data_IF_906394024175
#
_entry.id   IF_906394024175
#
_cell.length_a   1.000
_cell.length_b   1.000
_cell.length_c   1.000
_cell.angle_alpha   90.00
_cell.angle_beta   90.00
_cell.angle_gamma   90.00
#
_symmetry.space_group_name_H-M   'P 1'
#
loop_
_entity.id
_entity.type
_entity.pdbx_description
1 polymer ?
#
# COMPACT_ATOMS: atom_id res chain seq x y z
N UNK A 1 -9.55 -15.17 -14.87
CA UNK A 1 -9.93 -14.28 -13.78
C UNK A 1 -9.98 -13.20 -14.03
N UNK A 2 -11.23 -12.17 -13.23
CA UNK A 2 -11.44 -11.10 -13.09
C UNK A 2 -10.53 -10.21 -12.03
N UNK A 3 -10.76 -8.68 -12.47
CA UNK A 3 -9.88 -8.23 -11.32
C UNK A 3 -10.78 -8.15 -9.83
N UNK A 4 -12.24 -8.46 -9.79
CA UNK A 4 -12.35 -8.57 -8.72
C UNK A 4 -12.07 -10.25 -7.93
N UNK A 5 -11.75 -11.07 -8.59
CA UNK A 5 -11.93 -12.28 -7.90
C UNK A 5 -10.04 -12.26 -7.66
N UNK A 6 -9.43 -11.53 -8.02
CA UNK A 6 -7.88 -10.86 -7.44
C UNK A 6 -8.22 -10.37 -6.23
N UNK A 7 -8.83 -9.92 -5.99
CA UNK A 7 -9.02 -8.62 -4.81
C UNK A 7 -9.78 -9.31 -4.23
N UNK A 8 -10.70 -10.17 -4.20
CA UNK A 8 -11.50 -10.84 -2.88
C UNK A 8 -10.48 -11.89 -2.61
N UNK A 9 -9.52 -12.00 -3.27
CA UNK A 9 -8.17 -13.31 -2.68
C UNK A 9 -7.18 -12.91 -1.89
N UNK A 10 -7.17 -11.47 -2.56
CA UNK A 10 -5.83 -10.62 -1.64
C UNK A 10 -6.63 -9.76 -0.57
N UNK A 11 -7.68 -9.20 -0.44
CA UNK A 11 -8.46 -8.76 0.58
C UNK A 11 -9.19 -9.52 1.14
N UNK A 12 -9.49 -10.50 0.88
CA UNK A 12 -10.27 -11.07 2.07
C UNK A 12 -11.77 -10.98 1.75
N UNK A 13 -13.09 -11.06 3.18
CA UNK A 13 -14.16 -10.67 2.53
C UNK A 13 -14.19 -8.98 2.74
N UNK A 14 -15.82 -8.36 2.00
CA UNK A 14 -15.91 -7.07 2.28
C UNK A 14 -16.08 -6.96 3.83
N UNK A 15 -15.95 -5.43 4.22
CA UNK A 15 -16.35 -5.28 5.26
C UNK A 15 -17.41 -3.97 5.42
N UNK A 16 -18.23 -3.96 6.24
CA UNK A 16 -19.28 -2.44 6.18
C UNK A 16 -18.06 -1.51 6.65
N UNK A 17 -19.05 -0.43 6.02
CA UNK A 17 -18.44 0.90 6.13
C UNK A 17 -20.11 1.91 6.43
N UNK A 18 -19.83 3.08 6.47
CA UNK A 18 -20.71 3.85 6.50
C UNK A 18 -21.31 5.20 6.03
N UNK A 19 -21.94 5.43 5.47
CA UNK A 19 -22.01 7.42 5.18
C UNK A 19 -22.60 8.27 6.40
N UNK A 20 -21.74 9.06 6.54
CA UNK A 20 -22.01 10.56 7.25
C UNK A 20 -22.20 11.34 6.96
N UNK A 21 -22.62 12.46 7.53
CA UNK A 21 -22.72 13.86 6.63
C UNK A 21 -21.40 14.99 6.85
N UNK A 22 -21.39 14.91 5.33
CA UNK A 22 -20.45 16.12 4.99
C UNK A 22 -20.80 17.05 3.89
N UNK A 23 -19.19 17.48 3.33
CA UNK A 23 -18.90 18.04 2.50
C UNK A 23 -18.57 17.46 1.10
N UNK A 24 -18.33 17.55 0.17
CA UNK A 24 -17.37 17.12 -0.78
C UNK A 24 -17.01 18.44 -1.80
N UNK A 25 -16.05 18.08 -2.33
CA UNK A 25 -15.20 18.61 -3.52
C UNK A 25 -14.77 18.18 -4.31
N UNK A 26 -15.48 18.06 -5.22
CA UNK A 26 -15.25 17.04 -6.61
C UNK A 26 -14.97 17.61 -7.43
N UNK A 27 -13.24 16.77 -8.68
CA UNK A 27 -12.94 17.35 -9.71
C UNK A 27 -13.92 16.59 -10.62
N UNK A 28 -14.24 15.51 -10.42
CA UNK A 28 -14.97 14.69 -11.76
C UNK A 28 -16.26 13.80 -10.67
N UNK A 29 -17.33 14.49 -10.61
CA UNK A 29 -18.49 14.00 -9.87
C UNK A 29 -19.28 12.74 -10.59
N UNK A 30 -18.73 12.54 -11.43
CA UNK A 30 -19.54 11.11 -12.44
C UNK A 30 -18.92 10.14 -11.67
N UNK A 31 -17.56 10.18 -11.10
CA UNK A 31 -17.00 8.61 -10.97
C UNK A 31 -17.07 8.59 -9.17
N UNK A 32 -18.17 9.95 -8.63
CA UNK A 32 -18.39 9.52 -7.22
C UNK A 32 -19.78 8.79 -6.89
N UNK A 33 -19.16 7.80 -6.00
CA UNK A 33 -21.06 6.99 -6.38
C UNK A 33 -22.28 7.21 -5.42
N UNK A 34 -21.60 7.98 -4.51
CA UNK A 34 -22.69 8.78 -3.76
C UNK A 34 -23.25 10.05 -3.90
N UNK A 35 -24.06 11.12 -3.00
CA UNK A 35 -24.15 12.13 -2.37
C UNK A 35 -23.60 12.94 -2.49
N UNK A 36 -23.32 14.34 -2.77
CA UNK A 36 -22.73 15.16 -2.40
C UNK A 36 -22.30 15.53 -1.21
N UNK A 37 -23.42 15.30 -0.25
CA UNK A 37 -23.14 15.70 1.34
C UNK A 37 -23.03 14.06 1.73
N UNK A 38 -22.80 12.87 1.56
CA UNK A 38 -22.56 11.74 2.27
C UNK A 38 -21.22 11.59 1.94
N UNK A 39 -20.47 10.87 2.96
CA UNK A 39 -18.42 11.02 3.12
C UNK A 39 -18.50 9.15 3.44
N UNK A 40 -17.72 8.64 2.90
CA UNK A 40 -17.46 7.15 3.32
C UNK A 40 -16.85 7.24 4.67
N UNK A 41 -17.03 6.60 5.81
CA UNK A 41 -16.13 6.61 7.16
C UNK A 41 -16.59 4.71 7.45
N UNK A 42 -15.11 4.38 7.45
CA UNK A 42 -15.43 3.18 8.40
C UNK A 42 -15.11 3.29 10.04
N UNK A 43 -15.50 3.05 10.79
CA UNK A 43 -15.88 3.76 12.49
C UNK A 43 -16.94 2.68 12.86
N UNK A 44 -17.06 2.68 14.51
CA UNK A 44 -18.22 2.10 14.95
C UNK A 44 -19.11 3.30 14.72
N UNK A 45 -20.57 2.80 14.43
CA UNK A 45 -21.58 3.18 14.36
C UNK A 45 -21.93 3.13 15.89
N UNK A 46 -22.00 3.98 17.17
CA UNK A 46 -22.56 3.54 18.52
C UNK A 46 -24.45 3.78 18.54
N UNK A 47 -24.38 4.55 17.40
CA UNK A 47 -26.17 4.45 17.27
C UNK A 47 -27.24 3.29 16.40
N UNK A 48 -25.95 3.12 15.22
CA UNK A 48 -26.53 1.91 14.52
C UNK A 48 -27.92 2.59 13.46
N UNK A 49 -28.00 3.59 13.60
CA UNK A 49 -28.52 4.74 12.28
C UNK A 49 -27.89 4.97 11.34
N UNK A 50 -26.55 4.90 11.00
CA UNK A 50 -25.73 5.10 9.72
C UNK A 50 -25.88 4.51 8.51
N UNK A 51 -26.21 4.86 7.56
CA UNK A 51 -26.62 4.04 5.88
C UNK A 51 -25.10 3.07 6.10
N UNK A 52 -25.45 2.07 5.65
CA UNK A 52 -24.24 1.06 5.58
C UNK A 52 -23.78 0.61 3.93
N UNK A 53 -23.20 0.40 3.45
CA UNK A 53 -22.61 -0.05 2.30
C UNK A 53 -21.93 -1.39 3.11
N UNK A 54 -20.93 -1.91 1.67
CA UNK A 54 -20.07 -2.93 1.68
C UNK A 54 -18.67 -2.93 0.58
N UNK A 55 -17.49 -2.76 1.13
CA UNK A 55 -16.41 -2.36 0.42
C UNK A 55 -14.84 -3.55 0.70
N UNK A 56 -14.10 -3.82 -0.18
CA UNK A 56 -12.50 -4.03 0.27
C UNK A 56 -12.41 -3.35 1.17
N UNK A 57 -11.48 -3.48 2.31
CA UNK A 57 -10.39 -2.79 2.96
C UNK A 57 -9.26 -2.39 1.87
N UNK A 58 -8.53 -1.58 1.74
CA UNK A 58 -7.23 -1.30 1.35
C UNK A 58 -6.16 -0.48 2.05
N UNK A 59 -5.11 -0.95 1.90
CA UNK A 59 -4.13 -0.71 2.94
C UNK A 59 -5.09 -0.32 4.56
N UNK A 60 -4.17 0.75 5.51
CA UNK A 60 -4.52 0.27 7.25
C UNK A 60 -6.28 1.02 7.24
N UNK A 61 -6.49 2.17 6.16
CA UNK A 61 -7.43 3.33 6.41
C UNK A 61 -7.77 3.71 5.02
N UNK A 62 -8.51 2.76 4.41
CA UNK A 62 -8.90 3.53 2.89
C UNK A 62 -9.67 2.10 2.60
N UNK A 63 -10.30 2.29 1.60
CA UNK A 63 -11.94 1.29 0.99
C UNK A 63 -11.21 1.18 -0.40
N UNK A 64 -11.73 0.21 -0.54
CA UNK A 64 -12.07 0.11 -2.35
C UNK A 64 -13.74 -0.51 -2.56
N UNK A 65 -13.97 -0.40 -3.89
CA UNK A 65 -15.46 -1.04 -4.91
C UNK A 65 -15.24 -0.60 -6.18
N UNK A 66 -16.06 -1.53 -6.70
CA UNK A 66 -16.70 -1.27 -8.26
C UNK A 66 -16.97 -0.48 -8.63
N UNK A 67 -16.12 0.73 -9.71
CA UNK A 67 -17.08 2.21 -9.84
C UNK A 67 -17.36 2.05 -11.06
N UNK A 68 -18.91 2.75 -11.22
CA UNK A 68 -20.13 2.55 -12.63
C UNK A 68 -19.04 2.73 -13.55
N UNK A 69 -18.36 3.50 -14.30
CA UNK A 69 -16.90 3.41 -15.06
C UNK A 69 -16.34 2.34 -15.75
N UNK A 70 -16.14 1.15 -15.10
CA UNK A 70 -15.85 -0.10 -15.20
C UNK A 70 -13.78 -0.01 -14.36
N UNK A 71 -13.92 0.61 -13.61
CA UNK A 71 -13.09 0.84 -12.44
C UNK A 71 -13.41 0.47 -11.37
N UNK A 72 -11.87 0.62 -10.27
CA UNK A 72 -12.22 0.95 -8.65
C UNK A 72 -12.59 2.18 -8.26
N UNK A 73 -13.37 2.66 -7.48
CA UNK A 73 -13.78 3.58 -6.57
C UNK A 73 -12.33 3.56 -5.33
N UNK A 74 -11.98 4.34 -5.09
CA UNK A 74 -11.09 4.23 -3.63
C UNK A 74 -11.32 5.60 -3.09
N UNK A 75 -11.54 5.37 -1.95
CA UNK A 75 -11.56 6.09 -0.21
C UNK A 75 -10.14 5.76 0.46
N UNK A 76 -9.36 7.07 0.63
CA UNK A 76 -8.05 6.62 1.09
C UNK A 76 -8.50 7.91 2.75
N UNK A 77 -7.73 7.46 3.46
CA UNK A 77 -8.32 8.03 4.79
C UNK A 77 -9.65 8.71 5.08
N UNK A 78 -10.12 7.16 5.28
CA UNK A 78 -12.02 7.39 6.20
C UNK A 78 -12.00 6.27 7.23
N UNK A 79 -10.84 6.30 7.99
CA UNK A 79 -10.96 5.50 9.02
C UNK A 79 -10.40 4.57 9.20
N UNK A 80 -10.57 3.02 10.54
CA UNK A 80 -9.65 2.11 10.21
C UNK A 80 -10.69 1.24 10.26
N UNK A 81 -10.16 0.07 9.51
CA UNK A 81 -11.18 -1.54 9.26
C UNK A 81 -11.87 -2.01 10.41
N UNK A 82 -10.51 -2.04 11.42
CA UNK A 82 -10.69 -3.07 12.93
C UNK A 82 -9.89 -3.03 13.75
N UNK A 83 -10.33 -3.55 14.90
CA UNK A 83 -9.47 -2.84 16.48
C UNK A 83 -10.13 -1.69 17.09
N UNK A 84 -9.74 -1.83 18.36
CA UNK A 84 -10.41 -0.56 18.94
C UNK A 84 -9.86 0.66 18.93
N UNK A 85 -8.75 0.67 17.97
CA UNK A 85 -8.40 1.76 17.71
C UNK A 85 -9.38 2.79 16.62
N UNK A 86 -10.69 1.80 16.02
CA UNK A 86 -10.95 2.69 15.02
C UNK A 86 -12.23 3.69 15.94
N UNK A 87 -12.47 4.64 14.70
CA UNK A 87 -13.22 6.06 15.09
C UNK A 87 -14.27 5.55 15.22
N UNK A 88 -14.75 6.50 16.59
CA UNK A 88 -15.93 6.33 17.14
C UNK A 88 -17.20 7.37 16.53
N UNK A 89 -18.32 7.05 15.66
CA UNK A 89 -19.63 7.77 15.56
C UNK A 89 -20.26 7.98 16.35
N UNK A 90 -20.77 9.02 17.17
CA UNK A 90 -22.07 8.85 18.61
C UNK A 90 -22.27 10.45 18.13
N UNK A 91 -23.97 11.07 18.42
CA UNK A 91 -24.43 12.31 18.12
C UNK A 91 -23.92 13.21 17.21
N UNK A 92 -23.98 12.74 16.27
CA UNK A 92 -23.50 13.11 14.51
C UNK A 92 -22.30 13.54 15.08
N UNK A 93 -21.10 13.20 15.75
CA UNK A 93 -19.25 13.40 15.97
C UNK A 93 -19.00 12.35 15.48
N UNK A 94 -17.62 12.60 14.99
CA UNK A 94 -16.46 11.80 14.81
C UNK A 94 -15.38 11.70 15.99
N UNK A 95 -15.69 10.67 16.28
CA UNK A 95 -14.09 10.67 17.70
C UNK A 95 -12.85 10.22 17.43
N UNK A 96 -12.20 10.08 17.28
CA UNK A 96 -10.33 9.61 16.76
C UNK A 96 -9.43 10.60 17.44
N UNK A 97 -8.20 10.01 17.19
CA UNK A 97 -7.26 10.06 17.89
C UNK A 97 -5.95 11.53 16.80
N UNK A 98 -5.32 12.09 17.84
CA UNK A 98 -4.68 13.00 16.95
C UNK A 98 -2.98 12.60 17.01
N UNK A 99 -1.99 12.03 16.25
CA UNK A 99 -0.70 11.75 17.06
C UNK A 99 0.32 12.87 16.60
N UNK A 100 0.68 13.35 17.56
CA UNK A 100 1.33 14.67 17.61
C UNK A 100 3.14 15.05 17.02
N UNK A 101 3.46 13.16 17.63
CA UNK A 101 4.97 13.11 17.27
C UNK A 101 4.67 12.04 16.35
N UNK A 102 4.09 11.78 15.38
CA UNK A 102 3.50 10.94 14.27
C UNK A 102 3.48 11.81 13.18
N UNK A 103 4.30 11.06 12.00
CA UNK A 103 3.57 11.93 10.61
C UNK A 103 3.83 11.70 9.24
N UNK A 104 2.94 11.22 9.05
CA UNK A 104 2.80 10.96 7.54
C UNK A 104 2.53 12.01 6.40
N UNK A 105 3.85 11.79 5.33
CA UNK A 105 4.62 12.84 4.74
C UNK A 105 5.47 13.90 5.84
N UNK A 106 4.77 14.97 4.94
CA UNK A 106 4.77 16.41 5.91
C UNK A 106 4.00 16.64 7.35
N UNK A 107 2.89 16.15 7.21
CA UNK A 107 1.86 16.34 8.54
C UNK A 107 1.54 15.76 9.38
N UNK A 108 0.74 15.98 10.93
CA UNK A 108 0.84 15.38 11.65
C UNK A 108 -0.49 14.09 11.62
N UNK A 109 -0.37 12.94 12.35
CA UNK A 109 -1.55 12.32 12.19
C UNK A 109 -2.46 12.23 12.75
N UNK A 110 -3.92 12.15 11.94
CA UNK A 110 -5.00 11.96 12.61
C UNK A 110 -5.60 10.50 12.37
N UNK A 111 -5.74 10.01 13.43
CA UNK A 111 -5.93 8.44 13.31
C UNK A 111 -7.11 8.35 12.42
N UNK A 112 -6.31 7.57 11.56
CA UNK A 112 -7.89 6.64 10.25
C UNK A 112 -8.44 7.97 9.37
N UNK A 113 -7.81 9.21 9.89
CA UNK A 113 -8.31 10.44 8.50
C UNK A 113 -7.62 11.26 8.39
N UNK A 114 -7.16 11.81 7.00
CA UNK A 114 -6.24 12.98 6.43
C UNK A 114 -6.50 14.10 7.52
N UNK A 115 -5.65 15.01 7.20
CA UNK A 115 -5.50 16.62 7.72
C UNK A 115 -6.27 17.33 6.18
N UNK A 116 -6.85 18.43 6.12
CA UNK A 116 -7.39 18.51 4.81
C UNK A 116 -6.04 19.13 4.01
N UNK A 117 -4.88 19.52 4.46
CA UNK A 117 -4.03 20.22 3.96
C UNK A 117 -3.36 19.01 3.55
N UNK A 118 -2.88 17.40 3.88
CA UNK A 118 -2.58 16.12 2.92
C UNK A 118 -3.73 16.10 1.96
N UNK A 119 -4.95 16.15 2.01
CA UNK A 119 -5.93 16.05 1.16
C UNK A 119 -6.43 16.76 -0.17
N UNK A 120 -5.72 17.79 0.26
CA UNK A 120 -5.73 19.00 -0.76
C UNK A 120 -4.70 18.37 -2.17
N UNK A 121 -3.34 18.49 -1.05
CA UNK A 121 -1.64 18.19 -1.77
C UNK A 121 -2.20 17.27 -2.67
N UNK A 122 -2.22 16.14 -1.65
CA UNK A 122 -2.73 14.71 -2.71
C UNK A 122 -3.38 14.28 -3.89
N UNK A 123 -4.40 15.28 -3.72
CA UNK A 123 -5.79 15.52 -5.41
C UNK A 123 -4.83 16.40 -5.71
N UNK A 124 -4.29 17.96 -5.62
CA UNK A 124 -3.25 17.99 -6.31
C UNK A 124 -2.35 17.36 -7.46
N UNK A 125 -1.76 16.62 -6.48
CA UNK A 125 -0.45 16.23 -7.33
C UNK A 125 -1.42 15.10 -7.97
N UNK A 126 -2.60 14.47 -7.64
CA UNK A 126 -3.03 13.19 -8.75
C UNK A 126 -3.18 13.97 -10.11
N UNK A 127 -4.40 15.44 -9.65
CA UNK A 127 -4.49 16.11 -10.86
C UNK A 127 -3.01 16.51 -11.86
N UNK A 128 -2.10 17.33 -11.15
CA UNK A 128 -0.84 17.28 -12.14
C UNK A 128 -0.19 16.56 -12.57
N UNK A 129 -0.22 14.68 -12.15
CA UNK A 129 0.34 13.79 -12.87
C UNK A 129 -0.34 13.51 -13.76
N UNK A 130 -2.49 13.13 -13.71
CA UNK A 130 -2.81 13.18 -15.11
C UNK A 130 -2.55 13.55 -16.07
N UNK A 131 -2.01 15.34 -15.82
CA UNK A 131 -2.14 16.65 -16.96
C UNK A 131 -0.81 15.75 -17.39
N UNK A 132 -0.01 15.65 -17.09
CA UNK A 132 1.15 15.00 -17.33
C UNK A 132 1.32 14.07 -18.16
N UNK A 133 0.21 12.94 -18.12
CA UNK A 133 0.03 11.73 -18.83
C UNK A 133 0.72 10.92 -18.29
N UNK A 134 0.90 11.13 -17.12
CA UNK A 134 1.69 9.44 -16.14
C UNK A 134 0.49 8.55 -15.73
N UNK A 135 0.90 7.41 -15.72
CA UNK A 135 0.71 6.43 -15.66
C UNK A 135 -0.04 6.18 -13.94
N UNK A 136 -1.38 6.87 -13.54
CA UNK A 136 -1.96 6.57 -12.30
C UNK A 136 -3.34 7.24 -11.93
N UNK A 137 -4.05 7.08 -10.66
CA UNK A 137 -5.30 7.18 -10.00
C UNK A 137 -5.98 8.38 -11.17
N UNK A 138 -7.46 8.32 -11.49
CA UNK A 138 -7.78 9.48 -11.90
C UNK A 138 -8.18 10.20 -10.56
N UNK A 139 -8.16 11.77 -10.52
CA UNK A 139 -8.85 12.11 -9.16
C UNK A 139 -10.16 12.67 -8.93
N UNK A 140 -10.92 12.09 -8.19
CA UNK A 140 -12.54 11.76 -8.46
C UNK A 140 -12.93 13.25 -7.10
N UNK A 141 -11.84 13.51 -6.35
CA UNK A 141 -12.41 15.03 -4.85
C UNK A 141 -11.67 14.43 -3.91
N UNK A 142 -12.05 15.18 -2.94
CA UNK A 142 -12.29 15.00 -1.72
C UNK A 142 -13.80 14.55 -0.63
N UNK A 143 -13.69 14.46 0.47
CA UNK A 143 -14.33 14.50 1.23
C UNK A 143 -14.18 15.33 2.75
N UNK A 144 -14.76 16.21 3.16
CA UNK A 144 -14.36 16.88 4.45
C UNK A 144 -15.24 16.63 5.73
N UNK A 145 -14.96 16.30 6.52
CA UNK A 145 -15.90 16.07 8.02
C UNK A 145 -15.67 17.22 8.96
N UNK A 146 -16.80 17.62 8.78
CA UNK A 146 -16.66 18.69 9.89
C UNK A 146 -16.85 18.63 11.50
N UNK A 147 -18.04 17.47 11.79
CA UNK A 147 -17.61 17.30 13.27
C UNK A 147 -16.49 16.16 14.32
N UNK A 148 -15.27 16.61 13.69
CA UNK A 148 -14.03 15.71 14.42
C UNK A 148 -13.79 16.15 15.32
N UNK A 149 -13.64 15.75 16.68
CA UNK A 149 -12.92 15.53 17.78
C UNK A 149 -11.99 14.50 17.85
N UNK A 150 -10.94 14.89 18.77
CA UNK A 150 -9.23 14.36 18.66
C UNK A 150 -9.08 14.24 20.45
N UNK A 151 -8.45 13.03 20.97
CA UNK A 151 -7.65 13.20 21.76
C UNK A 151 -6.50 13.52 21.60
N UNK A 152 -5.46 14.14 21.94
CA UNK A 152 -4.01 14.12 21.82
C UNK A 152 -3.23 13.14 22.52
N UNK A 153 -2.81 12.51 21.74
CA UNK A 153 -1.64 11.59 22.18
C UNK A 153 -0.03 12.06 21.36
N UNK A 154 0.83 11.28 22.20
CA UNK A 154 2.52 11.48 21.69
C UNK A 154 2.52 10.66 20.07
N UNK A 155 2.35 9.40 20.23
CA UNK A 155 2.29 8.65 19.37
C UNK A 155 1.69 6.96 19.39
N UNK A 156 1.62 6.21 18.69
CA UNK A 156 0.93 4.98 18.22
C UNK A 156 1.04 4.23 19.61
N UNK A 157 2.14 4.02 20.23
CA UNK A 157 2.77 2.96 21.33
C UNK A 157 1.47 3.85 22.65
N UNK A 158 1.44 5.10 23.10
CA UNK A 158 1.01 5.78 23.72
C UNK A 158 -0.57 5.54 23.55
N UNK A 159 -0.82 5.69 22.21
CA UNK A 159 -2.32 5.17 21.57
C UNK A 159 -3.04 3.55 22.18
N UNK A 160 -1.54 2.91 22.05
CA UNK A 160 -2.36 1.23 21.88
C UNK A 160 -1.86 1.44 23.60
N UNK A 161 -1.24 1.34 24.70
CA UNK A 161 -1.13 1.58 25.66
C UNK A 161 -2.20 2.11 26.24
N UNK A 162 -2.97 3.42 26.24
CA UNK A 162 -3.81 3.54 26.54
C UNK A 162 -5.18 2.59 25.88
N UNK A 163 -5.32 2.55 24.77
CA UNK A 163 -6.15 1.38 24.32
C UNK A 163 -6.42 0.43 25.71
N UNK A 164 -5.34 -0.80 25.57
CA UNK A 164 -5.21 -1.81 26.53
C UNK A 164 -5.82 -1.32 27.79
N UNK A 165 -5.58 -0.12 28.21
CA UNK A 165 -5.59 -0.13 29.61
C UNK A 165 -6.85 0.90 29.94
N UNK A 166 -8.06 0.61 29.01
CA UNK A 166 -9.14 1.81 29.41
C UNK A 166 -9.73 1.26 28.70
N UNK A 167 -11.06 1.02 29.22
CA UNK A 167 -12.21 -0.05 29.03
C UNK A 167 -13.11 1.05 28.07
N UNK A 168 -14.00 0.63 27.31
CA UNK A 168 -15.19 1.79 26.17
C UNK A 168 -15.64 2.96 26.67
N UNK A 169 -16.39 2.20 28.26
CA UNK A 169 -17.14 3.71 28.41
C UNK A 169 -15.96 4.43 29.12
N UNK A 170 -14.66 4.19 29.49
CA UNK A 170 -14.05 5.17 30.17
C UNK A 170 -13.45 6.07 28.67
N UNK A 171 -13.25 5.57 27.50
CA UNK A 171 -13.08 6.08 26.50
C UNK A 171 -13.87 7.41 26.34
N UNK A 172 -15.19 6.66 26.19
CA UNK A 172 -16.19 7.45 25.64
C UNK A 172 -16.48 8.69 26.52
N UNK A 173 -16.27 9.02 27.56
CA UNK A 173 -16.08 9.82 28.69
C UNK A 173 -15.05 10.82 28.48
N UNK A 174 -13.94 10.20 27.90
CA UNK A 174 -12.45 11.33 27.78
C UNK A 174 -12.63 11.64 26.52
N UNK A 175 -13.51 11.22 25.58
CA UNK A 175 -13.96 11.76 24.45
C UNK A 175 -14.64 12.93 24.71
N UNK A 176 -15.33 12.43 25.55
CA UNK A 176 -16.31 13.65 25.68
C UNK A 176 -16.36 15.26 26.60
N UNK A 177 -15.18 14.89 27.40
CA UNK A 177 -14.52 15.60 28.38
C UNK A 177 -13.36 16.52 27.60
N UNK A 178 -12.39 15.66 27.07
CA UNK A 178 -10.95 16.33 26.76
C UNK A 178 -10.84 16.31 25.47
N UNK A 179 -11.60 15.63 24.63
CA UNK A 179 -11.75 15.95 23.05
C UNK A 179 -11.25 17.67 22.39
N UNK A 180 -10.62 17.68 21.56
CA UNK A 180 -10.70 18.81 21.30
C UNK A 180 -11.23 19.10 19.59
N UNK A 181 -11.72 20.19 18.88
CA UNK A 181 -12.85 19.87 17.56
C UNK A 181 -11.55 20.09 16.77
N UNK A 182 -11.87 19.22 15.75
CA UNK A 182 -10.12 19.43 14.25
C UNK A 182 -11.37 19.16 12.88
N UNK A 183 -10.89 19.86 12.12
CA UNK A 183 -10.96 19.89 10.65
C UNK A 183 -10.21 18.35 10.09
N UNK A 184 -11.01 17.54 9.24
CA UNK A 184 -10.67 16.20 9.07
C UNK A 184 -11.29 15.75 7.28
N UNK A 185 -10.55 15.34 6.38
CA UNK A 185 -10.80 15.16 5.27
C UNK A 185 -10.45 13.53 5.05
N UNK A 186 -10.82 13.22 3.44
CA UNK A 186 -10.51 11.68 2.83
C UNK A 186 -10.45 12.12 1.23
N UNK A 187 -9.38 11.30 1.08
CA UNK A 187 -9.38 11.34 -0.94
C UNK A 187 -10.10 10.56 -1.23
N UNK A 188 -10.62 10.77 -2.43
CA UNK A 188 -11.12 10.00 -3.77
C UNK A 188 -10.37 9.46 -4.93
N UNK A 189 -10.24 8.70 -5.36
CA UNK A 189 -9.51 8.34 -6.85
C UNK A 189 -10.16 7.50 -7.49
N UNK A 190 -10.27 7.25 -8.73
CA UNK A 190 -10.48 6.42 -9.55
C UNK A 190 -9.40 5.01 -9.79
N UNK A 191 -9.03 3.80 -9.88
CA UNK A 191 -8.13 3.21 -9.83
C UNK A 191 -8.40 2.07 -11.17
N UNK A 192 -7.35 1.53 -11.90
CA UNK A 192 -7.94 0.57 -12.29
C UNK A 192 -8.05 -0.91 -11.98
N UNK A 193 -7.25 -1.01 -10.66
CA UNK A 193 -7.06 -2.07 -9.95
C UNK A 193 -6.62 -1.71 -8.30
N UNK A 194 -6.69 -2.51 -7.68
CA UNK A 194 -6.39 -2.42 -6.27
C UNK A 194 -4.86 -3.08 -5.59
N UNK A 195 -5.02 -4.15 -6.72
CA UNK A 195 -3.92 -4.79 -6.52
C UNK A 195 -2.41 -4.52 -6.36
N UNK A 196 -1.51 -4.54 -5.91
CA UNK A 196 -0.32 -4.12 -5.49
C UNK A 196 0.68 -5.12 -5.87
N UNK A 197 2.18 -4.51 -6.74
CA UNK A 197 3.18 -5.45 -7.04
C UNK A 197 3.78 -6.54 -5.97
N UNK A 198 4.31 -5.51 -4.77
CA UNK A 198 4.62 -6.18 -3.54
C UNK A 198 3.73 -7.41 -2.98
N UNK A 199 2.08 -6.84 -3.28
CA UNK A 199 1.59 -8.85 -2.88
C UNK A 199 1.66 -9.54 -4.11
N UNK A 200 1.70 -9.28 -5.20
CA UNK A 200 2.32 -10.36 -6.11
C UNK A 200 3.22 -10.69 -5.71
N UNK A 201 4.71 -10.22 -5.43
CA UNK A 201 6.09 -10.50 -5.64
C UNK A 201 5.67 -11.42 -4.35
N UNK A 202 5.09 -11.48 -2.93
CA UNK A 202 4.99 -12.31 -1.92
C UNK A 202 4.44 -13.75 -2.11
N UNK A 203 4.13 -13.97 -3.13
CA UNK A 203 3.43 -15.34 -3.99
C UNK A 203 4.70 -15.84 -4.80
N UNK A 204 5.69 -15.16 -5.08
CA UNK A 204 6.93 -16.04 -5.69
C UNK A 204 7.76 -16.47 -4.24
N UNK A 205 7.61 -16.53 -3.01
CA UNK A 205 8.10 -16.81 -1.85
C UNK A 205 7.59 -18.32 -1.31
N UNK A 206 6.27 -18.59 -1.63
CA UNK A 206 5.85 -19.88 -1.57
C UNK A 206 6.58 -21.02 -1.83
N UNK A 207 6.74 -21.97 -0.96
CA UNK A 207 7.74 -23.19 -1.32
C UNK A 207 7.29 -24.42 -2.19
N UNK A 208 5.66 -24.28 -2.85
CA UNK A 208 5.36 -25.46 -3.54
C UNK A 208 5.49 -24.78 -5.32
N UNK A 209 5.65 -23.37 -5.14
CA UNK A 209 5.71 -22.31 -6.17
C UNK A 209 6.48 -23.35 -7.57
N UNK A 210 7.46 -24.05 -7.23
CA UNK A 210 8.15 -24.79 -8.58
C UNK A 210 7.05 -26.01 -9.24
N UNK A 211 6.37 -26.47 -8.15
CA UNK A 211 5.41 -27.60 -8.77
C UNK A 211 3.71 -26.84 -9.51
N UNK A 212 4.04 -25.78 -9.08
CA UNK A 212 2.40 -24.67 -9.56
C UNK A 212 3.00 -23.97 -10.82
N UNK A 213 3.71 -23.47 -11.10
CA UNK A 213 4.80 -22.72 -12.20
C UNK A 213 5.86 -22.80 -12.54
N UNK A 214 6.35 -23.09 -14.18
CA UNK A 214 7.41 -22.95 -14.29
C UNK A 214 8.40 -21.74 -14.44
N UNK A 215 9.81 -22.06 -14.02
CA UNK A 215 10.79 -21.35 -13.89
C UNK A 215 10.72 -20.17 -14.66
N UNK A 216 10.81 -20.17 -15.68
CA UNK A 216 11.08 -19.57 -16.90
C UNK A 216 10.06 -18.79 -16.97
N UNK A 217 8.85 -19.03 -17.19
CA UNK A 217 7.59 -18.01 -17.08
C UNK A 217 7.68 -16.97 -15.56
N UNK A 218 8.15 -17.77 -14.89
CA UNK A 218 7.94 -16.53 -13.63
C UNK A 218 9.54 -15.67 -13.90
N UNK A 219 10.52 -16.07 -14.23
CA UNK A 219 11.26 -15.09 -14.58
C UNK A 219 10.74 -13.80 -15.64
N UNK A 220 10.14 -14.18 -16.65
CA UNK A 220 9.74 -13.60 -18.25
C UNK A 220 8.72 -13.04 -17.24
N UNK A 221 7.51 -13.30 -16.50
CA UNK A 221 6.62 -12.48 -15.71
C UNK A 221 7.52 -11.25 -14.99
N UNK A 222 8.70 -12.15 -14.09
CA UNK A 222 9.33 -10.89 -12.98
C UNK A 222 9.76 -9.78 -13.61
N UNK A 223 10.60 -9.88 -14.96
CA UNK A 223 10.89 -9.01 -15.83
C UNK A 223 10.00 -8.08 -16.65
N UNK A 224 8.75 -8.31 -16.87
CA UNK A 224 8.29 -7.57 -17.71
C UNK A 224 7.31 -6.85 -15.80
N UNK A 225 7.12 -7.31 -15.22
CA UNK A 225 6.43 -6.68 -14.14
C UNK A 225 7.53 -5.64 -13.70
N UNK A 226 8.47 -5.74 -13.21
CA UNK A 226 9.68 -5.02 -12.88
C UNK A 226 9.76 -4.07 -14.40
N UNK A 227 10.26 -4.29 -15.40
CA UNK A 227 9.91 -2.85 -16.48
C UNK A 227 8.83 -2.26 -16.81
N UNK A 228 7.88 -2.55 -16.35
CA UNK A 228 6.86 -1.97 -16.24
C UNK A 228 6.83 -0.73 -14.87
N UNK A 229 7.40 -1.33 -13.92
CA UNK A 229 7.58 -0.20 -12.86
C UNK A 229 8.71 0.64 -13.29
N UNK A 230 10.01 0.09 -13.55
CA UNK A 230 10.82 1.00 -13.91
C UNK A 230 10.20 1.92 -14.99
N UNK A 231 9.57 1.55 -16.33
CA UNK A 231 9.23 2.74 -17.06
C UNK A 231 8.16 3.61 -16.11
N UNK A 232 6.95 3.15 -15.75
CA UNK A 232 6.14 4.27 -14.59
C UNK A 232 7.40 5.03 -14.04
N UNK A 233 8.13 4.97 -13.33
CA UNK A 233 9.06 5.43 -12.61
C UNK A 233 9.88 6.05 -13.28
N UNK A 234 9.90 6.25 -14.60
CA UNK A 234 11.06 7.23 -15.47
C UNK A 234 10.23 7.80 -16.17
N UNK A 235 8.87 7.55 -16.42
CA UNK A 235 7.89 8.35 -16.76
C UNK A 235 7.80 9.88 -16.11
N UNK A 236 7.43 9.76 -14.68
CA UNK A 236 7.60 10.48 -13.80
C UNK A 236 8.72 11.36 -14.01
N UNK A 237 10.31 10.76 -13.54
CA UNK A 237 11.28 11.43 -13.61
C UNK A 237 11.45 12.77 -14.90
N UNK A 238 11.08 11.71 -15.95
CA UNK A 238 11.53 12.61 -17.45
C UNK A 238 10.53 14.20 -17.44
N UNK A 239 9.23 13.88 -16.88
CA UNK A 239 8.33 15.30 -16.25
C UNK A 239 8.61 15.62 -15.50
N UNK A 240 9.65 15.20 -14.68
CA UNK A 240 10.42 16.34 -13.45
C UNK A 240 9.45 16.31 -12.71
N UNK A 241 8.76 15.16 -12.60
CA UNK A 241 7.70 14.61 -10.59
C UNK A 241 8.52 13.68 -10.06
N UNK A 242 9.23 13.81 -8.96
CA UNK A 242 9.28 12.83 -7.80
C UNK A 242 7.99 12.09 -7.29
N UNK A 243 8.02 11.21 -7.25
CA UNK A 243 6.63 10.57 -6.65
C UNK A 243 6.96 10.53 -5.43
N UNK A 244 7.94 10.67 -4.13
CA UNK A 244 7.79 11.40 -3.30
C UNK A 244 8.89 10.88 -2.16
N UNK A 245 10.14 11.16 -2.83
CA UNK A 245 11.24 10.62 -1.86
C UNK A 245 11.86 11.98 -1.29
N UNK A 246 12.25 12.23 0.21
CA UNK A 246 12.13 13.51 1.08
C UNK A 246 13.61 13.02 2.20
N UNK A 247 15.31 14.06 2.37
CA UNK A 247 15.49 14.06 2.81
C UNK A 247 14.86 14.19 4.02
N UNK A 248 14.95 13.15 5.56
CA UNK A 248 14.47 13.09 6.93
C UNK A 248 15.30 12.80 8.39
N UNK A 249 15.75 13.54 8.87
CA UNK A 249 16.61 13.09 9.92
C UNK A 249 17.68 11.81 9.73
N UNK A 250 18.40 12.76 8.66
CA UNK A 250 19.58 11.95 8.01
C UNK A 250 19.90 10.74 7.27
N UNK A 251 18.46 10.45 7.53
CA UNK A 251 17.91 9.12 6.18
C UNK A 251 17.01 9.74 5.15
N UNK A 252 16.03 9.15 4.22
CA UNK A 252 14.78 9.36 3.69
C UNK A 252 13.62 8.81 3.89
N UNK A 253 12.60 9.56 3.67
CA UNK A 253 10.97 8.77 3.72
C UNK A 253 10.95 9.21 2.29
N UNK A 254 10.48 8.14 1.67
CA UNK A 254 10.01 7.74 0.43
C UNK A 254 8.36 7.05 -0.02
N UNK A 255 7.60 7.10 -1.34
CA UNK A 255 6.84 6.68 -1.78
C UNK A 255 7.17 5.52 -2.75
N UNK A 256 8.42 6.34 -3.11
CA UNK A 256 8.73 5.29 -4.37
C UNK A 256 9.43 4.12 -3.84
N UNK A 257 8.50 3.12 -4.07
CA UNK A 257 8.51 1.66 -3.72
C UNK A 257 7.33 0.79 -3.87
N UNK A 258 7.60 -0.76 -4.36
CA UNK A 258 6.94 -1.39 -4.56
C UNK A 258 5.60 -1.52 -4.32
N UNK A 259 5.14 -1.43 -2.95
CA UNK A 259 3.96 -1.30 -2.78
C UNK A 259 3.28 -0.31 -3.43
N UNK A 260 3.48 1.02 -3.36
CA UNK A 260 2.64 2.19 -4.50
C UNK A 260 2.85 1.95 -5.74
N UNK A 261 2.89 0.90 -6.20
CA UNK A 261 3.06 0.47 -7.86
C UNK A 261 1.75 -0.40 -7.58
N UNK A 262 0.48 -0.61 -8.80
CA UNK A 262 -0.86 -1.06 -8.51
C UNK A 262 -0.28 -2.43 -9.95
N UNK A 263 -0.86 -3.18 -9.83
CA UNK A 263 -0.81 -4.05 -11.28
C UNK A 263 -2.33 -4.79 -12.02
N UNK A 264 -2.29 -4.73 -12.68
CA UNK A 264 -3.50 -5.06 -13.66
C UNK A 264 -2.87 -6.50 -15.00
N UNK A 265 -3.66 -6.73 -15.87
CA UNK A 265 -3.15 -7.17 -16.95
C UNK A 265 -2.56 -6.44 -18.20
N UNK A 266 -2.76 -5.41 -18.35
CA UNK A 266 -2.62 -4.40 -18.72
C UNK A 266 -0.75 -3.64 -18.80
N UNK A 267 -0.97 -3.65 -17.51
CA UNK A 267 0.61 -2.38 -16.81
C UNK A 267 0.40 -2.76 -14.95
N UNK A 268 1.24 -1.82 -15.19
CA UNK A 268 1.77 -0.97 -13.63
C UNK A 268 0.99 0.31 -13.82
N UNK A 269 0.33 0.91 -13.12
CA UNK A 269 0.19 2.10 -11.99
C UNK A 269 0.85 2.75 -10.82
N UNK A 270 1.33 3.90 -10.68
CA UNK A 270 1.88 4.66 -9.50
C UNK A 270 0.86 5.00 -8.73
N UNK A 271 0.56 4.99 -7.50
CA UNK A 271 -0.65 5.40 -6.64
C UNK A 271 0.04 6.17 -5.02
N UNK A 272 -0.90 6.91 -4.96
CA UNK A 272 -0.70 7.10 -3.14
C UNK A 272 0.78 8.83 -3.58
N UNK A 273 0.15 9.73 -3.84
CA UNK A 273 0.89 11.05 -4.54
C UNK A 273 0.79 12.23 -3.35
N UNK A 274 0.47 11.81 -2.14
CA UNK A 274 0.72 13.06 -0.64
C UNK A 274 2.19 13.06 -0.87
N UNK A 275 3.27 12.80 -1.44
CA UNK A 275 4.80 13.37 -0.94
C UNK A 275 5.40 13.70 -1.97
N UNK A 276 4.61 13.65 -3.66
CA UNK A 276 4.83 14.35 -4.73
C UNK A 276 5.30 15.91 -4.80
N UNK A 277 6.16 16.05 -5.96
CA UNK A 277 6.52 17.37 -5.88
C UNK A 277 7.75 17.44 -7.21
N UNK A 278 7.67 18.58 -7.85
CA UNK A 278 8.54 18.70 -8.97
C UNK A 278 10.30 18.74 -8.25
N UNK A 279 11.13 18.32 -9.35
CA UNK A 279 12.35 18.35 -8.60
C UNK A 279 13.17 17.92 -9.84
N UNK A 280 13.81 18.41 -10.53
CA UNK A 280 15.22 17.87 -11.46
C UNK A 280 16.07 17.75 -11.16
N UNK A 281 16.43 17.17 -9.32
CA UNK A 281 17.25 16.59 -8.58
C UNK A 281 18.12 14.90 -9.32
N UNK A 282 18.71 15.04 -9.83
CA UNK A 282 19.19 13.95 -10.28
C UNK A 282 19.66 12.79 -9.44
N UNK A 283 19.68 13.32 -8.21
CA UNK A 283 20.55 12.28 -7.19
C UNK A 283 19.14 11.81 -6.18
N UNK A 284 18.01 12.05 -5.98
CA UNK A 284 17.28 12.13 -5.88
C UNK A 284 16.79 11.36 -7.00
N UNK A 285 16.29 11.65 -8.23
CA UNK A 285 15.85 10.53 -8.98
C UNK A 285 16.51 9.12 -9.14
N UNK A 286 18.06 9.01 -9.18
CA UNK A 286 18.50 7.91 -8.69
C UNK A 286 18.68 6.74 -7.53
N UNK A 287 17.72 7.97 -6.35
CA UNK A 287 17.25 7.35 -5.19
C UNK A 287 16.01 7.02 -5.20
N UNK A 288 15.28 7.38 -5.65
CA UNK A 288 14.22 6.77 -5.80
C UNK A 288 13.92 5.24 -6.33
N UNK A 289 15.10 5.14 -8.04
CA UNK A 289 15.24 4.11 -8.59
C UNK A 289 15.78 3.01 -7.71
N UNK A 290 16.75 3.49 -6.65
CA UNK A 290 17.13 2.05 -5.50
C UNK A 290 15.91 1.90 -4.66
N UNK A 291 14.88 3.02 -4.43
CA UNK A 291 13.82 2.29 -3.44
C UNK A 291 12.73 2.01 -3.95
N UNK A 292 12.60 2.11 -5.48
CA UNK A 292 11.80 1.32 -5.91
C UNK A 292 12.18 -0.44 -5.78
N UNK A 293 13.48 -0.72 -6.53
CA UNK A 293 13.87 -1.52 -6.28
C UNK A 293 14.48 -2.55 -4.69
N UNK A 294 14.48 -1.98 -4.02
CA UNK A 294 14.62 -2.54 -2.42
C UNK A 294 13.57 -2.41 -1.28
N UNK A 295 13.11 -0.76 -1.76
CA UNK A 295 11.79 -0.76 -0.25
C UNK A 295 10.48 -1.49 -0.50
N UNK A 296 10.23 -2.22 0.59
CA UNK A 296 8.75 -2.93 0.68
C UNK A 296 8.76 -4.09 -0.70
N UNK A 297 9.87 -4.88 -1.04
CA UNK A 297 10.59 -5.62 -2.01
C UNK A 297 10.53 -7.03 -1.04
N UNK A 298 9.92 -7.89 -1.29
CA UNK A 298 9.70 -9.48 -0.27
C UNK A 298 10.51 -10.19 -0.78
N UNK A 299 11.19 -10.17 -1.99
CA UNK A 299 12.14 -10.84 -2.14
C UNK A 299 13.70 -11.59 -2.11
N UNK A 300 14.14 -12.72 -1.53
CA UNK A 300 15.21 -12.58 -0.92
C UNK A 300 16.23 -11.44 -1.67
N UNK A 301 17.19 -10.91 -0.37
CA UNK A 301 18.62 -10.14 -0.69
C UNK A 301 17.73 -9.02 -1.54
N UNK A 302 16.71 -8.41 -1.56
CA UNK A 302 16.40 -7.43 -2.88
C UNK A 302 17.00 -5.96 -2.69
N UNK A 303 17.64 -5.82 -1.19
CA UNK A 303 18.47 -4.47 -1.14
C UNK A 303 20.01 -4.41 -1.27
N UNK A 304 20.13 -5.68 -1.22
CA UNK A 304 21.32 -6.11 -1.71
C UNK A 304 21.65 -6.07 -3.56
N UNK A 305 20.78 -6.60 -3.78
CA UNK A 305 21.01 -6.75 -5.43
C UNK A 305 20.95 -5.41 -5.93
N UNK A 306 19.48 -4.56 -5.37
CA UNK A 306 19.11 -3.50 -5.98
C UNK A 306 20.63 -2.23 -5.66
N UNK A 307 21.31 -2.54 -4.78
CA UNK A 307 22.13 -1.76 -3.97
C UNK A 307 23.41 -2.12 -5.39
N UNK A 308 23.90 -2.98 -5.35
CA UNK A 308 24.40 -3.42 -6.68
C UNK A 308 24.08 -3.15 -8.39
N UNK A 309 22.78 -3.47 -8.15
CA UNK A 309 22.95 -2.76 -9.76
C UNK A 309 22.25 -1.47 -9.64
N UNK A 310 22.47 -0.40 -8.95
CA UNK A 310 22.05 0.96 -8.35
C UNK A 310 22.64 2.15 -7.63
N UNK A 311 23.95 1.88 -7.21
CA UNK A 311 25.06 2.02 -6.50
C UNK A 311 26.19 2.45 -7.17
N UNK A 312 26.79 3.83 -6.93
CA UNK A 312 27.90 4.37 -6.24
C UNK A 312 27.47 5.12 -4.88
N UNK A 313 26.29 5.32 -4.71
CA UNK A 313 25.72 5.93 -3.51
C UNK A 313 24.44 5.41 -2.76
N UNK A 314 25.30 5.45 -1.24
CA UNK A 314 24.06 4.70 -0.16
C UNK A 314 23.38 5.62 0.46
N UNK A 315 22.18 6.04 0.08
CA UNK A 315 21.47 6.37 0.53
C UNK A 315 20.10 5.16 2.23
N UNK A 316 19.83 5.98 2.84
CA UNK A 316 19.57 5.12 3.80
C UNK A 316 18.10 5.28 4.03
N UNK A 317 17.12 4.45 3.53
CA UNK A 317 15.31 4.72 3.81
C UNK A 317 15.31 4.96 5.14
N UNK A 318 14.22 5.79 5.72
CA UNK A 318 13.67 5.84 7.18
C UNK A 318 12.54 5.06 6.96
N UNK A 319 12.55 4.24 7.07
CA UNK A 319 11.12 3.68 6.86
C UNK A 319 10.08 4.28 7.95
N UNK A 320 8.98 4.56 7.57
CA UNK A 320 8.03 4.93 8.70
C UNK A 320 7.31 4.19 8.83
N UNK A 321 8.48 3.48 10.61
CA UNK A 321 8.26 2.36 11.71
C UNK A 321 6.35 1.97 11.58
N UNK A 322 5.97 1.35 10.85
CA UNK A 322 5.07 0.24 11.67
C UNK A 322 6.16 -0.29 12.87
N UNK A 323 5.57 -0.61 13.71
CA UNK A 323 6.03 -1.41 14.89
C UNK A 323 7.33 -0.55 15.66
N UNK A 324 7.21 -0.56 17.05
CA UNK A 324 7.93 0.11 18.03
C UNK A 324 9.29 -0.69 18.31
N UNK A 325 10.64 0.06 18.14
CA UNK A 325 11.55 -0.59 18.84
C UNK A 325 12.38 -1.75 18.28
N UNK A 326 13.12 -0.89 16.77
CA UNK A 326 14.29 -1.35 16.46
C UNK A 326 14.54 -0.73 15.25
N UNK A 327 15.42 0.54 15.62
CA UNK A 327 16.67 1.35 14.57
C UNK A 327 17.63 -0.01 14.72
N UNK A 328 16.86 -0.65 13.15
CA UNK A 328 17.65 -1.82 12.15
C UNK A 328 18.55 -0.54 11.65
N UNK A 329 19.83 -0.23 12.40
CA UNK A 329 21.17 -0.53 11.79
C UNK A 329 21.22 -1.58 10.93
N UNK A 330 21.21 -1.04 9.97
CA UNK A 330 21.20 -2.20 8.61
C UNK A 330 22.80 -3.01 8.71
N UNK A 331 22.78 -3.72 9.30
CA UNK A 331 24.45 -4.09 9.32
C UNK A 331 24.98 -4.55 8.47
N UNK A 332 26.26 -4.02 8.46
CA UNK A 332 27.31 -3.68 7.45
C UNK A 332 27.50 -5.44 6.68
N UNK A 333 26.91 -5.58 5.42
CA UNK A 333 27.75 -7.06 5.23
C UNK A 333 28.63 -6.14 4.20
N UNK A 334 29.97 -6.40 3.47
CA UNK A 334 30.98 -6.00 2.79
C UNK A 334 30.54 -6.21 1.56
N UNK A 335 31.46 -5.48 0.71
CA UNK A 335 31.15 -5.99 -0.79
C UNK A 335 31.78 -7.25 -1.72
N UNK A 336 30.62 -8.10 -1.39
CA UNK A 336 30.23 -9.25 -1.86
C UNK A 336 28.97 -8.90 -3.06
N UNK A 337 30.04 -9.17 -4.59
CA UNK A 337 28.75 -9.38 -5.70
C UNK A 337 27.83 -9.80 -5.53
N UNK A 338 26.62 -9.38 -5.69
CA UNK A 338 25.07 -10.18 -5.50
C UNK A 338 25.50 -11.29 -6.42
N UNK A 339 25.56 -12.60 -6.42
CA UNK A 339 25.01 -13.48 -7.17
C UNK A 339 24.20 -14.64 -7.04
N UNK A 340 23.19 -14.71 -7.36
CA UNK A 340 22.13 -15.62 -7.06
C UNK A 340 22.55 -17.09 -6.57
N UNK A 341 22.43 -17.39 -5.43
CA UNK A 341 22.42 -18.93 -4.78
C UNK A 341 21.50 -19.29 -5.23
N UNK A 342 20.74 -19.29 -5.35
CA UNK A 342 18.94 -19.84 -5.18
C UNK A 342 18.31 -19.92 -5.67
N UNK A 343 17.09 -20.55 -6.60
CA UNK A 343 16.35 -20.39 -7.42
C UNK A 343 15.47 -19.32 -7.17
N UNK A 344 14.94 -18.57 -5.73
CA UNK A 344 14.33 -17.31 -5.63
C UNK A 344 15.30 -16.21 -5.78
N UNK A 345 16.23 -16.43 -5.48
CA UNK A 345 17.32 -15.36 -5.41
C UNK A 345 17.08 -14.96 -7.83
N UNK A 346 17.08 -15.81 -7.92
CA UNK A 346 17.34 -15.71 -9.27
C UNK A 346 15.85 -15.04 -9.90
N UNK A 347 14.62 -14.59 -9.42
CA UNK A 347 13.69 -14.34 -9.21
C UNK A 347 13.61 -12.60 -9.16
N UNK A 348 15.04 -12.88 -7.70
CA UNK A 348 15.80 -11.34 -7.56
C UNK A 348 15.86 -10.51 -8.49
N UNK A 349 16.80 -10.99 -9.11
CA UNK A 349 17.82 -10.74 -10.73
C UNK A 349 16.25 -10.06 -11.96
N UNK A 350 15.91 -11.73 -12.05
CA UNK A 350 14.47 -11.32 -13.18
C UNK A 350 14.08 -9.80 -12.56
N UNK A 351 13.09 -9.91 -11.33
CA UNK A 351 12.57 -8.22 -11.39
C UNK A 351 13.17 -7.39 -11.20
N UNK A 352 14.57 -7.16 -10.31
CA UNK A 352 15.42 -6.11 -10.92
C UNK A 352 15.83 -5.83 -12.68
N UNK A 353 16.44 -6.81 -13.05
CA UNK A 353 16.70 -6.32 -14.86
C UNK A 353 15.51 -5.60 -15.41
N UNK A 354 14.27 -6.23 -14.94
CA UNK A 354 13.09 -5.61 -15.41
C UNK A 354 13.17 -4.31 -15.15
N UNK A 355 13.45 -4.10 -14.44
CA UNK A 355 12.99 -2.11 -13.29
C UNK A 355 14.26 -1.39 -14.04
N UNK A 356 15.47 -1.94 -14.12
CA UNK A 356 16.70 -1.48 -14.89
C UNK A 356 16.22 -0.88 -16.24
N UNK A 357 15.80 -2.55 -17.55
CA UNK A 357 15.42 -1.91 -18.38
C UNK A 357 14.30 -1.05 -18.40
N UNK A 358 13.19 -1.38 -17.79
CA UNK A 358 11.83 -0.09 -18.19
C UNK A 358 12.30 1.29 -17.70
N UNK A 359 13.52 1.41 -16.86
CA UNK A 359 13.82 2.70 -16.59
C UNK A 359 14.89 3.11 -17.14
N UNK A 360 15.74 2.66 -18.09
CA UNK A 360 16.63 2.85 -18.65
C UNK A 360 16.38 2.52 -19.79
N UNK A 361 15.85 1.77 -21.16
CA UNK A 361 15.34 1.81 -22.16
C UNK A 361 14.28 2.23 -22.62
N UNK A 362 13.44 2.66 -21.66
CA UNK A 362 12.04 3.08 -21.47
C UNK A 362 10.92 2.49 -22.79
N UNK A 363 11.21 1.00 -21.99
CA UNK A 363 10.07 -0.27 -23.14
C UNK A 363 9.85 -0.76 -21.93
N UNK A 364 9.20 -1.56 -22.47
CA UNK A 364 8.26 -2.84 -21.28
C UNK A 364 8.76 -3.63 -21.77
N UNK A 365 9.43 -4.94 -21.48
CA UNK A 365 9.79 -6.32 -22.51
C UNK A 365 8.11 -6.63 -22.54
N UNK A 366 8.01 -7.60 -23.34
CA UNK A 366 6.69 -8.35 -24.11
C UNK A 366 6.66 -9.66 -22.98
N UNK A 367 5.28 -9.61 -22.89
CA UNK A 367 4.54 -11.17 -22.56
C UNK A 367 3.08 -11.37 -23.11
N UNK A 368 3.05 -12.40 -23.06
CA UNK A 368 1.80 -12.64 -23.30
C UNK A 368 0.63 -12.15 -22.48
N UNK A 369 -0.70 -11.17 -22.72
CA UNK A 369 -1.33 -11.21 -21.31
C UNK A 369 -2.26 -12.60 -20.65
N UNK A 370 -2.16 -13.77 -21.36
CA UNK A 370 -3.20 -14.80 -20.72
C UNK A 370 -1.86 -15.65 -20.09
N UNK A 371 -0.62 -15.50 -20.21
CA UNK A 371 0.26 -15.73 -19.32
C UNK A 371 0.28 -15.14 -18.00
N UNK A 372 0.54 -13.64 -18.42
CA UNK A 372 0.34 -12.24 -17.72
C UNK A 372 -0.95 -12.99 -16.17
N UNK A 373 -1.96 -13.01 -17.08
CA UNK A 373 -3.38 -13.13 -16.24
C UNK A 373 -3.19 -14.55 -15.20
N UNK A 374 -2.90 -15.75 -15.87
CA UNK A 374 -2.38 -16.72 -14.89
C UNK A 374 -1.24 -16.57 -14.00
N UNK A 375 -0.31 -15.91 -14.17
CA UNK A 375 0.76 -16.08 -13.27
C UNK A 375 0.52 -15.01 -12.25
N UNK A 376 -0.47 -13.97 -12.32
CA UNK A 376 -0.51 -13.11 -11.70
C UNK A 376 -1.81 -13.68 -10.73
N UNK A 377 -2.51 -14.68 -11.21
CA UNK A 377 -4.28 -15.48 -10.41
C UNK A 377 -2.95 -15.87 -9.40
N UNK A 378 -2.14 -17.02 -9.76
CA UNK A 378 -1.39 -18.10 -9.21
C UNK A 378 -0.34 -17.16 -7.67
N UNK A 379 0.03 -16.49 -8.67
CA UNK A 379 0.86 -15.97 -7.80
C UNK A 379 -0.02 -14.95 -6.17
N UNK A 380 -1.12 -14.34 -7.14
CA UNK A 380 -1.88 -14.06 -5.57
C UNK A 380 -2.57 -15.38 -4.53
N UNK A 381 -2.94 -16.25 -5.20
CA UNK A 381 -3.32 -17.46 -4.69
C UNK A 381 -2.33 -17.86 -3.75
N UNK A 382 -0.84 -18.20 -4.11
CA UNK A 382 0.03 -18.77 -3.59
C UNK A 382 0.31 -17.56 -2.30
N UNK A 383 0.06 -16.43 -2.63
CA UNK A 383 0.66 -15.07 -1.55
C UNK A 383 -0.35 -15.61 -0.32
N UNK A 384 -1.55 -16.01 -0.78
CA UNK A 384 -2.53 -16.18 0.46
C UNK A 384 -3.38 -17.19 1.19
N UNK A 385 -2.23 -18.41 0.54
CA UNK A 385 -2.08 -19.36 1.31
C UNK A 385 -0.65 -19.34 1.86
N UNK A 386 0.02 -18.52 1.58
CA UNK A 386 1.55 -18.82 2.23
C UNK A 386 1.18 -18.00 3.43
N UNK A 387 0.52 -16.63 3.59
CA UNK A 387 0.38 -16.37 4.66
C UNK A 387 -0.61 -17.23 6.02
N UNK A 388 -1.42 -17.83 5.57
CA UNK A 388 -1.96 -18.74 6.23
C UNK A 388 -0.98 -19.82 6.61
N UNK A 389 -0.32 -20.63 5.92
CA UNK A 389 0.75 -21.35 6.60
C UNK A 389 1.76 -20.82 7.70
N UNK A 390 1.72 -19.61 7.56
CA UNK A 390 2.74 -18.64 8.41
C UNK A 390 1.67 -18.32 9.50
N UNK A 391 0.57 -18.43 9.78
CA UNK A 391 -0.78 -17.99 10.54
C UNK A 391 -1.29 -16.37 10.48
N UNK A 392 -0.71 -15.70 9.62
CA UNK A 392 -1.17 -14.55 9.53
C UNK A 392 -2.36 -14.35 9.10
N UNK A 393 -2.90 -12.82 9.43
CA UNK A 393 -4.52 -12.70 9.43
C UNK A 393 -4.84 -12.54 7.99
N UNK A 394 -6.29 -12.97 7.90
CA UNK A 394 -6.45 -13.19 6.45
C UNK A 394 -6.58 -11.64 5.90
N UNK A 395 -6.49 -11.50 4.79
CA UNK A 395 -6.29 -9.92 4.26
C UNK A 395 -5.50 -9.07 4.27
N UNK A 396 -4.28 -9.69 5.14
CA UNK A 396 -3.40 -8.83 5.84
C UNK A 396 -2.18 -8.92 3.94
N UNK A 397 -2.19 -7.23 3.53
CA UNK A 397 -1.99 -7.25 2.33
C UNK A 397 -0.03 -6.96 2.58
N UNK A 398 0.63 -6.91 3.25
CA UNK A 398 2.33 -6.71 3.55
C UNK A 398 2.47 -6.56 4.79
N UNK A 399 3.99 -7.30 4.68
CA UNK A 399 4.60 -6.92 6.37
C UNK A 399 6.32 -7.64 5.96
N UNK A 400 6.74 -6.87 5.23
CA UNK A 400 8.33 -7.53 4.74
C UNK A 400 8.86 -8.23 5.96
N UNK A 401 9.30 -7.74 6.94
CA UNK A 401 9.33 -7.31 8.53
C UNK A 401 9.11 -8.64 9.26
N UNK A 402 8.07 -8.96 8.99
CA UNK A 402 7.51 -10.62 9.78
C UNK A 402 7.47 -11.55 8.58
N UNK A 403 7.09 -11.24 7.93
CA UNK A 403 7.29 -12.57 6.93
C UNK A 403 8.86 -13.37 6.47
N UNK A 404 9.70 -12.37 6.48
CA UNK A 404 11.19 -12.60 5.99
C UNK A 404 11.05 -14.04 7.24
N UNK A 405 11.52 -13.45 8.20
CA UNK A 405 11.74 -13.97 9.79
C UNK A 405 10.60 -15.15 10.16
N UNK A 406 9.92 -15.31 10.12
CA UNK A 406 8.89 -16.32 9.80
C UNK A 406 8.95 -17.66 8.76
N UNK A 407 9.43 -17.16 7.50
CA UNK A 407 9.26 -17.85 6.63
C UNK A 407 10.57 -18.87 6.82
N UNK A 408 12.00 -18.17 7.29
CA UNK A 408 13.41 -18.61 7.35
C UNK A 408 13.24 -19.25 8.66
N UNK A 409 12.42 -19.22 10.00
CA UNK A 409 12.18 -20.03 11.26
C UNK A 409 10.92 -21.16 10.80
N UNK A 410 10.16 -20.85 10.42
CA UNK A 410 8.99 -21.78 9.97
C UNK A 410 9.20 -23.12 9.73
N UNK A 411 9.35 -24.34 10.10
CA UNK A 411 9.43 -25.62 9.19
C UNK A 411 8.29 -26.15 8.51
N UNK A 412 8.34 -25.91 7.43
CA UNK A 412 6.37 -26.78 6.66
C UNK A 412 6.41 -28.29 7.02
N UNK A 413 5.71 -28.85 7.36
CA UNK A 413 5.45 -30.21 7.16
C UNK A 413 4.94 -30.61 5.40
N UNK A 414 5.02 -32.24 4.91
CA UNK A 414 4.40 -32.32 3.59
C UNK A 414 3.24 -32.37 3.98
N UNK A 415 2.67 -32.30 5.14
CA UNK A 415 0.79 -32.27 4.99
C UNK A 415 0.61 -31.30 4.44
N UNK A 416 1.10 -29.90 5.06
CA UNK A 416 0.62 -28.59 5.19
C UNK A 416 1.35 -27.94 3.89
N UNK A 417 2.36 -28.37 2.89
CA UNK A 417 2.89 -28.27 2.03
C UNK A 417 1.36 -28.71 0.36
N UNK A 418 1.39 -30.23 0.99
CA UNK A 418 0.11 -30.70 0.12
C UNK A 418 -1.08 -30.48 -0.11
N UNK A 419 -1.37 -29.93 1.50
CA UNK A 419 -3.14 -28.99 1.38
C UNK A 419 -3.09 -27.84 0.96
N UNK A 420 -1.64 -26.93 1.02
CA UNK A 420 -1.46 -25.80 -0.28
C UNK A 420 -1.54 -25.91 -1.31
N UNK A 421 -0.91 -27.18 -1.86
CA UNK A 421 -0.86 -27.16 -3.21
C UNK A 421 -1.96 -27.16 -4.02
N UNK A 422 -3.20 -28.54 -3.06
CA UNK A 422 -4.25 -28.42 -3.79
C UNK A 422 -5.23 -27.24 -3.25
N UNK A 423 -5.07 -26.21 -2.78
CA UNK A 423 -5.98 -25.30 -2.62
C UNK A 423 -5.65 -24.16 -3.71
N UNK A 424 -4.19 -24.02 -4.10
CA UNK A 424 -3.53 -23.31 -5.01
C UNK A 424 -3.94 -23.71 -6.20
N UNK A 425 -4.35 -25.09 -7.05
CA UNK A 425 -4.75 -26.08 -7.69
C UNK A 425 -6.36 -25.75 -8.02
N UNK A 426 -7.05 -25.61 -7.16
CA UNK A 426 -8.34 -25.76 -7.42
C UNK A 426 -8.63 -24.31 -7.45
N UNK A 427 -8.15 -22.97 -7.50
CA UNK A 427 -8.50 -21.78 -7.98
C UNK A 427 -8.05 -21.67 -9.40
#
# INVERSE_FOLDING_TARGET
MSVETLLSILRGPRVVSYLVEGSTRLVDPSLYPFKTVEVPLQCIDAEGNLPSFEAYTSGNRSIVQPSVGGGWFKAKAVGIPSGDSKPVHIDGRIYTYHLFDTYIGTGRLIWGLSTVEEAENEISNVVEARELGLPGPKPIGLGSYENVHVVDLKDRVELFGMLQSTPRDALLRRFKESSRPVKAACIFTSQPTDVRVDEILYGFLHPCLPQILDARDCKDFLRWLGSSCGLNLRMHHDADLLHGTIPKHGGFMTNSHTANHLVDERGTYTTDYHMAYKSKDKNLKRTELLFLASVMNPLPRAEEAARKAFEDYKPLPLELLLEGNHLRMSNYWGSRTFKPESPQEEFTEAFLDGIEHGYNKQRVMHMETKLRREIMSRAAAMKKALFQLLGLPTGMQRGVEYVMPLLRTHRFTDKELKASYERIKNL
#
